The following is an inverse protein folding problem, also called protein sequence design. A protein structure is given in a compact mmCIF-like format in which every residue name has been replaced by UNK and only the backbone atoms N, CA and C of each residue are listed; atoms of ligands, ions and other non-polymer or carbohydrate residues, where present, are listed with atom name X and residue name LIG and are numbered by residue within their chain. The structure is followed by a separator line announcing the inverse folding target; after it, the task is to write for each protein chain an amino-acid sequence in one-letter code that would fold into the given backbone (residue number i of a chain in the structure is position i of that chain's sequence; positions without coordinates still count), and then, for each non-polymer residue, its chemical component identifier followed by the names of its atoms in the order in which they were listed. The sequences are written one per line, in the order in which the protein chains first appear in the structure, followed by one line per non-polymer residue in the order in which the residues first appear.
data_IF_940674151228
#
_entry.id   IF_940674151228
#
_cell.length_a   1.000
_cell.length_b   1.000
_cell.length_c   1.000
_cell.angle_alpha   90.00
_cell.angle_beta   90.00
_cell.angle_gamma   90.00
#
_symmetry.space_group_name_H-M   'P 1'
#
loop_
_entity.id
_entity.type
_entity.pdbx_description
1 polymer ?
#
# COMPACT_ATOMS: atom_id res chain seq x y z
N UNK A 1 -18.75 -7.05 16.68
CA UNK A 1 -18.13 -5.29 16.77
C UNK A 1 -18.01 -5.05 15.15
N UNK A 2 -18.18 -4.16 14.73
CA UNK A 2 -18.25 -4.04 12.82
C UNK A 2 -16.98 -3.83 12.87
N UNK A 3 -16.44 -4.44 11.66
CA UNK A 3 -15.42 -4.16 10.96
C UNK A 3 -15.17 -2.90 10.24
N UNK A 4 -14.17 -2.46 10.51
CA UNK A 4 -14.61 -0.84 9.40
C UNK A 4 -14.33 -1.01 8.18
N UNK A 5 -13.32 -1.48 7.46
CA UNK A 5 -12.82 -1.63 6.44
C UNK A 5 -11.69 -3.30 5.96
N UNK A 6 -11.40 -3.35 4.94
CA UNK A 6 -11.09 -4.71 4.82
C UNK A 6 -9.70 -3.91 4.07
N UNK A 7 -8.40 -4.24 4.58
CA UNK A 7 -7.04 -3.64 4.07
C UNK A 7 -6.43 -4.73 3.92
N UNK A 8 -5.71 -4.65 2.42
CA UNK A 8 -4.60 -6.03 2.03
C UNK A 8 -3.51 -5.29 1.99
N UNK A 9 -2.06 -6.08 3.14
CA UNK A 9 -1.02 -5.39 3.09
C UNK A 9 -0.32 -6.65 1.83
N UNK A 10 1.25 -6.16 1.02
CA UNK A 10 1.40 -6.29 0.58
C UNK A 10 3.21 -6.03 0.67
N UNK A 11 3.76 -6.64 1.03
CA UNK A 11 4.85 -6.40 1.67
C UNK A 11 6.18 -7.87 1.78
N UNK A 12 7.07 -7.83 1.56
CA UNK A 12 7.76 -9.36 1.50
C UNK A 12 8.50 -9.32 2.88
N UNK A 13 8.64 -8.32 3.67
CA UNK A 13 9.15 -8.56 5.23
C UNK A 13 8.03 -9.17 6.31
N UNK A 14 8.33 -10.42 6.45
CA UNK A 14 7.18 -10.32 7.67
C UNK A 14 6.73 -10.08 8.75
N UNK A 15 8.03 -9.34 9.35
CA UNK A 15 8.24 -8.15 10.38
C UNK A 15 7.53 -7.40 10.65
N UNK A 16 7.44 -6.60 9.16
CA UNK A 16 6.71 -5.04 8.88
C UNK A 16 5.30 -5.75 8.45
N UNK A 17 4.65 -7.21 7.96
CA UNK A 17 3.51 -7.66 7.88
C UNK A 17 3.11 -7.93 8.88
N UNK A 18 3.67 -8.54 10.37
CA UNK A 18 3.25 -8.66 11.32
C UNK A 18 2.84 -7.10 12.22
N UNK A 19 3.95 -6.06 12.20
CA UNK A 19 3.26 -4.58 13.19
C UNK A 19 2.26 -4.12 12.49
N UNK A 20 2.17 -4.61 10.99
CA UNK A 20 1.45 -3.64 10.09
C UNK A 20 -0.26 -4.30 10.76
N UNK A 21 0.08 -5.69 10.50
CA UNK A 21 -1.52 -6.16 11.05
C UNK A 21 -1.86 -6.07 12.20
N UNK A 22 -0.92 -5.40 13.45
CA UNK A 22 -1.53 -5.34 14.52
C UNK A 22 -2.01 -4.43 14.81
N UNK A 23 -1.20 -2.86 14.53
CA UNK A 23 -1.74 -1.85 14.25
C UNK A 23 -3.06 -1.38 13.76
N UNK A 24 -3.40 -2.21 12.55
CA UNK A 24 -4.69 -2.38 11.84
C UNK A 24 -5.37 -3.30 12.69
N UNK A 25 -5.62 -4.44 12.64
CA UNK A 25 -6.35 -4.74 13.74
C UNK A 25 -6.65 -4.66 14.64
N UNK A 26 -5.66 -3.81 15.42
CA UNK A 26 -6.00 -3.20 16.86
C UNK A 26 -6.76 -1.92 16.80
N UNK A 27 -7.27 -1.06 15.22
CA UNK A 27 -7.86 0.00 15.43
C UNK A 27 -9.54 -0.44 14.47
N UNK A 28 -9.30 -1.62 14.48
CA UNK A 28 -10.73 -2.29 13.99
C UNK A 28 -10.87 -2.92 12.54
N UNK A 29 -9.99 -2.84 11.73
CA UNK A 29 -9.66 -3.05 10.64
C UNK A 29 -9.45 -4.74 10.38
N UNK A 30 -10.04 -5.17 9.23
CA UNK A 30 -9.76 -6.89 8.87
C UNK A 30 -8.75 -6.62 7.55
N UNK A 31 -7.78 -7.24 8.09
CA UNK A 31 -6.46 -7.36 7.61
C UNK A 31 -6.55 -8.90 7.42
N UNK A 32 -5.77 -9.16 5.87
CA UNK A 32 -4.94 -9.69 4.66
C UNK A 32 -3.81 -9.37 4.40
N UNK A 33 -2.70 -10.61 4.53
CA UNK A 33 -1.62 -9.92 3.94
C UNK A 33 -0.72 -10.92 2.88
N UNK A 34 0.23 -10.26 1.74
CA UNK A 34 0.51 -11.20 0.82
C UNK A 34 2.26 -11.11 0.77
N UNK A 35 2.96 -11.50 0.60
CA UNK A 35 4.58 -11.19 0.48
C UNK A 35 4.87 -11.33 -0.58
N UNK A 36 4.01 -11.23 -1.75
CA UNK A 36 4.64 -10.79 -3.16
C UNK A 36 3.23 -10.34 -4.13
N UNK A 37 3.40 -9.93 -5.18
CA UNK A 37 2.90 -9.81 -6.05
C UNK A 37 1.75 -11.12 -6.38
N UNK A 38 2.00 -11.97 -6.99
CA UNK A 38 1.12 -13.06 -6.99
C UNK A 38 0.32 -13.38 -6.23
N UNK A 39 0.80 -13.70 -4.94
CA UNK A 39 -0.08 -13.79 -3.98
C UNK A 39 -0.84 -12.63 -3.41
N UNK A 40 -0.94 -11.17 -3.98
CA UNK A 40 -1.56 -10.43 -3.72
C UNK A 40 -2.45 -10.15 -4.87
N UNK A 41 -2.41 -10.99 -6.01
CA UNK A 41 -3.43 -11.00 -7.00
C UNK A 41 -4.39 -11.73 -6.66
N UNK A 42 -3.80 -13.37 -5.87
CA UNK A 42 -4.95 -14.49 -5.70
C UNK A 42 -5.73 -13.31 -4.78
N UNK A 43 -5.42 -12.82 -3.71
CA UNK A 43 -6.54 -12.29 -2.47
C UNK A 43 -7.49 -11.52 -2.95
N UNK A 44 -6.78 -10.92 -4.10
CA UNK A 44 -7.72 -9.34 -4.25
C UNK A 44 -8.81 -10.17 -5.38
N UNK A 45 -8.70 -11.18 -6.02
CA UNK A 45 -9.88 -11.80 -6.81
C UNK A 45 -10.54 -12.25 -5.49
N UNK A 46 -10.22 -12.93 -4.80
CA UNK A 46 -10.94 -13.57 -3.58
C UNK A 46 -11.74 -12.21 -2.62
N UNK A 47 -11.77 -11.45 -2.71
CA UNK A 47 -11.91 -10.20 -2.06
C UNK A 47 -11.30 -9.33 -2.23
N UNK A 48 -12.10 -8.07 -2.57
CA UNK A 48 -11.69 -6.63 -3.28
C UNK A 48 -11.47 -5.91 -1.70
N UNK A 49 -10.52 -5.54 -1.32
CA UNK A 49 -10.24 -4.72 0.11
C UNK A 49 -10.54 -3.18 -0.24
N UNK A 50 -10.81 -2.46 0.80
CA UNK A 50 -11.45 -1.35 0.56
C UNK A 50 -9.99 -0.12 0.52
N UNK A 51 -9.15 -0.92 0.91
CA UNK A 51 -7.88 -0.05 0.95
C UNK A 51 -6.21 -1.05 0.92
N UNK A 52 -5.39 -0.85 0.03
CA UNK A 52 -3.98 -1.75 -0.01
C UNK A 52 -2.97 -0.60 0.60
N UNK A 53 -2.05 -1.50 1.37
CA UNK A 53 -0.54 -0.65 1.83
C UNK A 53 -0.06 -1.67 0.85
N UNK A 54 1.25 -1.32 0.25
CA UNK A 54 1.80 -1.59 -0.54
C UNK A 54 3.33 -1.14 -0.14
N UNK A 55 4.36 -2.37 -0.44
CA UNK A 55 5.63 -2.11 -0.42
C UNK A 55 6.31 -2.05 -1.84
N UNK A 56 6.61 -0.92 -2.02
CA UNK A 56 7.19 -0.68 -3.69
C UNK A 56 8.56 -1.07 -3.99
N UNK A 57 9.20 -1.82 -2.70
CA UNK A 57 10.54 -2.33 -2.87
C UNK A 57 10.57 -3.96 -2.34
N UNK A 58 10.36 -4.61 -3.17
CA UNK A 58 9.81 -6.16 -2.68
C UNK A 58 10.76 -7.04 -3.10
N UNK A 59 10.66 -7.86 -3.74
CA UNK A 59 11.61 -8.97 -4.37
C UNK A 59 12.74 -8.25 -4.67
N UNK A 60 11.82 -7.64 -5.76
CA UNK A 60 12.93 -6.81 -6.81
C UNK A 60 12.94 -4.96 -6.70
N UNK A 61 13.46 -4.62 -7.12
CA UNK A 61 13.26 -2.91 -6.75
C UNK A 61 12.06 -2.29 -8.06
N UNK A 62 11.75 -3.04 -8.85
CA UNK A 62 10.68 -3.06 -9.27
C UNK A 62 9.76 -3.85 -9.47
N UNK A 63 9.16 -5.01 -8.26
CA UNK A 63 8.38 -5.55 -8.32
C UNK A 63 7.11 -4.64 -7.90
N UNK A 64 6.95 -3.99 -6.70
CA UNK A 64 6.07 -3.00 -6.26
C UNK A 64 5.73 -2.25 -7.24
N UNK A 65 6.29 -1.58 -8.30
CA UNK A 65 5.59 -0.55 -9.27
C UNK A 65 4.96 -1.12 -10.35
N UNK A 66 5.84 -2.56 -10.53
CA UNK A 66 5.22 -3.21 -11.55
C UNK A 66 3.46 -3.58 -11.85
N UNK A 67 3.86 -3.92 -10.52
CA UNK A 67 2.25 -4.41 -9.79
C UNK A 67 1.66 -3.41 -9.62
N UNK A 68 1.78 -1.98 -9.29
CA UNK A 68 0.68 -1.05 -9.04
C UNK A 68 0.92 -0.51 -11.05
N UNK A 69 1.21 -1.07 -11.36
CA UNK A 69 1.08 -0.14 -13.15
C UNK A 69 0.09 -1.53 -13.33
N UNK A 70 -0.20 -2.83 -13.20
CA UNK A 70 -1.16 -3.36 -13.65
C UNK A 70 -1.98 -3.63 -12.93
N UNK A 71 -2.35 -2.86 -12.00
CA UNK A 71 -3.85 -2.68 -11.17
C UNK A 71 -4.51 -1.78 -11.69
N UNK A 72 -3.70 -0.41 -12.10
CA UNK A 72 -3.72 0.77 -12.89
C UNK A 72 -4.75 0.47 -13.82
N UNK A 73 -4.31 -0.66 -14.83
CA UNK A 73 -4.36 -0.84 -16.30
C UNK A 73 -5.81 -1.50 -15.91
N UNK A 74 -6.02 -2.35 -14.78
CA UNK A 74 -6.86 -3.05 -14.89
C UNK A 74 -8.41 -2.00 -14.10
N UNK A 75 -9.61 -2.65 -14.47
CA UNK A 75 -10.57 -1.34 -14.81
C UNK A 75 -11.56 -1.92 -13.05
N UNK A 76 -11.11 -3.08 -12.74
CA UNK A 76 -11.44 -3.69 -11.77
C UNK A 76 -10.72 -2.59 -10.51
N UNK A 77 -9.56 -2.13 -10.57
CA UNK A 77 -8.77 -2.15 -9.64
C UNK A 77 -7.77 -0.51 -9.23
N UNK A 78 -8.60 -0.19 -10.61
CA UNK A 78 -7.74 0.94 -10.96
C UNK A 78 -8.20 2.61 -9.77
N UNK A 79 -8.97 2.20 -9.39
CA UNK A 79 -9.53 3.03 -8.41
C UNK A 79 -9.43 2.63 -6.82
N UNK A 80 -8.78 1.67 -6.71
CA UNK A 80 -8.47 1.12 -5.24
C UNK A 80 -7.35 1.97 -4.66
N UNK A 81 -7.74 2.59 -3.49
CA UNK A 81 -6.97 3.48 -2.81
C UNK A 81 -5.18 2.91 -2.57
N UNK A 82 -4.58 3.35 -2.96
CA UNK A 82 -2.83 2.63 -2.55
C UNK A 82 -2.01 3.65 -1.56
N UNK A 83 -1.43 3.06 -0.65
CA UNK A 83 -0.85 3.75 0.43
C UNK A 83 0.44 2.87 0.17
N UNK A 84 1.75 3.84 -0.52
CA UNK A 84 3.28 3.18 -0.57
C UNK A 84 3.67 3.27 0.61
N UNK A 85 5.01 2.37 0.63
CA UNK A 85 5.67 2.03 2.26
C UNK A 85 6.44 1.73 1.44
N UNK A 86 7.85 3.01 1.69
CA UNK A 86 9.06 2.90 1.30
C UNK A 86 10.32 3.41 1.98
N UNK A 87 11.61 2.14 1.88
CA UNK A 87 13.09 2.63 2.44
C UNK A 87 13.22 3.83 1.21
N UNK A 88 13.08 4.04 -0.03
CA UNK A 88 13.53 4.53 -0.93
C UNK A 88 13.25 6.10 -1.22
N UNK A 89 12.82 6.47 -0.50
CA UNK A 89 12.30 8.07 -0.77
C UNK A 89 13.48 8.82 -0.66
N UNK A 90 14.52 8.42 0.15
CA UNK A 90 15.51 8.87 0.66
C UNK A 90 16.51 9.03 -0.59
N UNK A 91 16.41 7.98 -1.70
CA UNK A 91 17.15 7.80 -3.04
C UNK A 91 16.62 8.96 -4.12
N UNK A 92 15.41 8.77 -3.82
CA UNK A 92 14.32 9.64 -5.05
C UNK A 92 14.74 11.34 -4.73
N UNK A 93 14.76 10.93 -3.19
CA UNK A 93 14.94 12.57 -3.10
C UNK A 93 16.34 13.25 -3.51
N UNK A 94 17.07 12.46 -3.48
CA UNK A 94 18.33 12.95 -4.05
C UNK A 94 18.64 12.82 -5.55
N UNK A 95 17.40 12.57 -6.42
CA UNK A 95 17.22 12.47 -7.42
C UNK A 95 16.21 13.53 -8.00
N UNK A 96 15.29 14.12 -7.30
CA UNK A 96 14.93 15.35 -7.04
C UNK A 96 13.09 14.76 -7.10
N UNK A 97 12.71 15.76 -6.47
CA UNK A 97 10.79 15.16 -6.59
C UNK A 97 10.73 14.35 -8.03
N UNK A 98 11.01 14.92 -9.01
CA UNK A 98 10.16 14.71 -10.24
C UNK A 98 10.80 13.21 -10.96
N UNK A 99 12.09 13.07 -10.23
CA UNK A 99 12.51 11.41 -10.40
C UNK A 99 11.25 10.72 -10.23
N UNK A 100 10.32 10.55 -8.53
CA UNK A 100 9.73 9.70 -8.24
C UNK A 100 8.34 9.90 -8.93
N UNK A 101 8.20 11.00 -9.38
CA UNK A 101 6.24 11.56 -10.47
C UNK A 101 6.83 10.75 -11.65
N UNK A 102 7.93 11.29 -12.28
CA UNK A 102 8.09 10.31 -13.46
C UNK A 102 7.96 9.26 -13.35
N UNK A 103 8.21 8.10 -12.33
CA UNK A 103 7.93 6.95 -12.39
C UNK A 103 6.46 6.49 -11.75
N UNK A 104 5.72 7.26 -11.21
CA UNK A 104 4.71 6.87 -11.03
C UNK A 104 3.48 7.38 -11.86
N UNK A 105 3.94 8.01 -12.44
CA UNK A 105 3.07 8.94 -13.55
C UNK A 105 2.28 10.14 -13.02
N UNK A 106 1.34 11.34 -13.69
CA UNK A 106 0.77 12.21 -12.90
C UNK A 106 -0.53 11.76 -12.22
N UNK A 107 -1.52 10.52 -13.21
CA UNK A 107 -2.85 10.30 -13.10
C UNK A 107 -2.75 9.49 -11.45
N UNK A 108 -1.79 8.74 -11.52
CA UNK A 108 -1.40 7.86 -10.42
C UNK A 108 -1.80 8.48 -9.01
N UNK A 109 -2.96 7.56 -8.34
CA UNK A 109 -3.36 8.05 -6.73
C UNK A 109 -2.18 7.90 -5.86
N UNK A 110 -0.95 7.48 -6.12
CA UNK A 110 0.29 7.99 -5.20
C UNK A 110 0.76 8.84 -4.42
N UNK A 111 -0.03 9.45 -4.30
CA UNK A 111 0.39 10.71 -3.14
C UNK A 111 -0.22 10.00 -1.47
N UNK A 112 -0.10 9.10 -1.13
CA UNK A 112 0.31 8.67 0.20
C UNK A 112 1.51 7.29 0.16
N UNK A 113 2.26 8.17 0.34
CA UNK A 113 3.16 7.68 0.51
C UNK A 113 4.37 7.66 1.77
N UNK A 114 4.86 6.75 2.69
CA UNK A 114 5.20 6.94 3.95
C UNK A 114 6.83 6.09 3.61
N UNK A 115 7.59 6.91 4.45
CA UNK A 115 8.87 6.04 4.75
C UNK A 115 8.79 4.83 5.73
N UNK A 116 9.54 4.00 5.50
CA UNK A 116 10.14 3.15 6.66
C UNK A 116 10.94 4.16 7.75
N UNK A 117 11.19 3.52 8.85
CA UNK A 117 9.77 3.21 9.58
C UNK A 117 8.50 4.04 10.30
N UNK A 118 7.68 2.69 9.87
CA UNK A 118 6.18 3.51 9.73
C UNK A 118 5.38 4.14 11.41
N UNK A 119 5.00 5.23 11.34
CA UNK A 119 4.61 5.78 12.35
C UNK A 119 3.09 5.34 12.50
N UNK A 120 2.84 4.56 13.49
CA UNK A 120 1.28 4.26 13.77
C UNK A 120 0.37 5.40 13.52
N UNK A 121 0.39 5.68 14.13
CA UNK A 121 -0.59 7.70 14.38
C UNK A 121 -0.81 8.22 13.26
N UNK A 122 0.12 8.06 11.96
CA UNK A 122 0.30 8.87 11.10
C UNK A 122 -0.81 8.26 9.79
N UNK A 123 -0.12 6.74 10.23
CA UNK A 123 -0.53 5.56 8.73
C UNK A 123 -2.20 5.71 9.30
N UNK A 124 -2.85 5.74 10.79
CA UNK A 124 -3.97 5.42 10.88
C UNK A 124 -5.15 6.42 10.48
N UNK A 125 -4.11 7.47 10.72
CA UNK A 125 -5.07 9.12 10.50
C UNK A 125 -5.41 9.13 9.06
N UNK A 126 -4.08 8.46 7.66
CA UNK A 126 -4.24 8.41 6.89
C UNK A 126 -5.29 7.70 5.80
N UNK A 127 -5.58 6.01 6.97
CA UNK A 127 -6.50 5.63 6.43
C UNK A 127 -7.89 6.25 6.34
N UNK A 128 -8.28 6.86 7.68
CA UNK A 128 -9.52 7.11 8.01
C UNK A 128 -9.70 8.39 6.91
N UNK A 129 -8.90 8.83 6.46
CA UNK A 129 -8.78 10.02 5.44
C UNK A 129 -9.34 9.36 4.30
N UNK A 130 -8.52 8.62 3.60
CA UNK A 130 -8.69 7.55 2.14
C UNK A 130 -10.30 7.28 2.55
N UNK A 131 -10.42 6.67 3.39
CA UNK A 131 -11.89 5.76 3.42
C UNK A 131 -12.88 6.77 3.96
N UNK A 132 -12.87 7.65 4.27
CA UNK A 132 -13.87 8.65 4.58
C UNK A 132 -14.48 8.72 5.60
N UNK A 133 -14.28 7.64 6.78
CA UNK A 133 -14.98 7.49 7.90
C UNK A 133 -14.62 9.54 8.87
N UNK A 134 -15.64 9.10 9.45
CA UNK A 134 -16.22 10.58 10.01
C UNK A 134 -16.78 10.10 11.44
#
# INVERSE_FOLDING_TARGET
MAIKANILIVDDDPDIRDVLRMILEKAGYAVRSACNAKEAMTLLEELKPQLMVLDVMMTSDTEGFDFMFELKETEEYNNLPIIFLTSFLEKVRSDGPSGFEHILGESWQAKWIFEKPIDPAKLLKQIEDILGEN
#
